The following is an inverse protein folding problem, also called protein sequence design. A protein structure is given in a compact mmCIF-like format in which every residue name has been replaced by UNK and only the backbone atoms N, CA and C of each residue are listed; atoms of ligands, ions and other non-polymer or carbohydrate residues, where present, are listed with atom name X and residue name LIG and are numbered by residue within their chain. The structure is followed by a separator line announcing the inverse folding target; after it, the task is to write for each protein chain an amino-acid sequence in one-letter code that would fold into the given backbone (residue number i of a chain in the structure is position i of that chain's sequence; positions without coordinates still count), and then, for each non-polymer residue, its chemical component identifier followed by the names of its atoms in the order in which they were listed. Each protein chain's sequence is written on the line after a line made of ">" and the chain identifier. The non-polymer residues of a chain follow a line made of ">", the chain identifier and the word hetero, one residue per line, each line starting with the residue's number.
data_IF_660913872745
#
_entry.id   IF_660913872745
#
_cell.length_a   1.000
_cell.length_b   1.000
_cell.length_c   1.000
_cell.angle_alpha   90.00
_cell.angle_beta   90.00
_cell.angle_gamma   90.00
#
_symmetry.space_group_name_H-M   'P 1'
#
loop_
_entity.id
_entity.type
_entity.pdbx_description
1 polymer ?
#
# COMPACT_ATOMS: atom_id res chain seq x y z
N UNK A 1 -61.22 28.09 -25.34
CA UNK A 1 -61.92 28.04 -24.75
C UNK A 1 -61.77 27.40 -23.74
N UNK A 2 -61.27 28.02 -22.54
CA UNK A 2 -62.27 27.91 -20.67
C UNK A 2 -62.09 26.60 -20.48
N UNK A 3 -61.37 26.80 -19.13
CA UNK A 3 -61.54 26.83 -18.13
C UNK A 3 -61.13 25.26 -16.90
N UNK A 4 -60.33 25.01 -15.89
CA UNK A 4 -60.25 25.94 -14.60
C UNK A 4 -59.77 25.20 -13.80
N UNK A 5 -58.67 25.36 -13.55
CA UNK A 5 -58.77 25.77 -11.76
C UNK A 5 -59.20 24.39 -10.76
N UNK A 6 -57.64 23.90 -9.66
CA UNK A 6 -58.35 23.99 -8.21
C UNK A 6 -57.40 22.86 -7.69
N UNK A 7 -56.73 23.83 -6.62
CA UNK A 7 -55.51 23.85 -5.57
C UNK A 7 -56.56 22.67 -4.26
N UNK A 8 -55.54 21.69 -4.17
CA UNK A 8 -56.20 21.75 -2.45
C UNK A 8 -54.55 21.44 -1.58
N UNK A 9 -54.50 22.31 -1.00
CA UNK A 9 -53.85 22.07 -0.08
C UNK A 9 -54.09 21.27 1.33
N UNK A 10 -53.26 20.15 1.97
CA UNK A 10 -53.96 19.51 2.91
C UNK A 10 -52.60 19.64 4.26
N UNK A 11 -52.48 20.82 5.00
CA UNK A 11 -51.78 20.63 6.12
C UNK A 11 -52.33 19.74 7.22
N UNK A 12 -51.39 18.56 7.09
CA UNK A 12 -51.67 18.05 8.43
C UNK A 12 -50.23 17.83 9.74
N UNK A 13 -51.00 19.47 10.99
CA UNK A 13 -50.14 19.25 12.05
C UNK A 13 -50.87 18.21 12.73
N UNK A 14 -50.18 17.53 13.68
CA UNK A 14 -50.48 17.01 14.49
C UNK A 14 -49.76 17.55 15.68
N UNK A 15 -50.11 17.98 16.44
CA UNK A 15 -49.76 18.20 18.25
C UNK A 15 -49.67 17.03 19.22
N UNK A 16 -48.90 17.01 19.19
CA UNK A 16 -48.65 15.75 20.97
C UNK A 16 -48.77 16.83 22.03
N UNK A 17 -48.89 16.57 23.10
CA UNK A 17 -49.35 17.60 24.29
C UNK A 17 -47.99 17.29 25.25
N UNK A 18 -47.24 17.93 26.04
CA UNK A 18 -46.24 17.75 26.93
C UNK A 18 -46.98 17.99 28.19
N UNK A 19 -47.09 16.46 29.45
CA UNK A 19 -47.66 16.06 30.61
C UNK A 19 -46.34 16.92 31.42
N UNK A 20 -46.47 17.89 32.71
CA UNK A 20 -45.13 18.16 33.31
C UNK A 20 -45.86 17.31 34.19
N UNK A 21 -44.65 16.87 35.00
CA UNK A 21 -44.68 16.00 36.38
C UNK A 21 -43.48 15.18 36.15
N UNK A 22 -42.42 15.46 37.07
CA UNK A 22 -41.95 15.87 38.40
C UNK A 22 -40.40 16.61 38.76
N UNK A 23 -40.08 17.31 39.75
CA UNK A 23 -39.01 17.92 40.15
C UNK A 23 -38.84 16.67 41.32
N UNK A 24 -37.24 16.19 41.52
CA UNK A 24 -37.01 16.04 42.73
C UNK A 24 -35.55 15.68 42.92
N UNK A 25 -34.83 17.26 42.86
CA UNK A 25 -32.79 16.55 44.45
C UNK A 25 -32.12 15.77 44.06
N UNK A 26 -31.39 16.83 43.28
CA UNK A 26 -29.74 15.87 43.71
C UNK A 26 -29.02 17.04 43.60
N UNK A 27 -28.95 17.48 45.11
CA UNK A 27 -27.92 18.27 45.37
C UNK A 27 -26.39 18.20 45.04
N UNK A 28 -25.70 19.04 44.83
CA UNK A 28 -24.23 19.39 44.57
C UNK A 28 -23.26 18.59 45.19
N UNK A 29 -22.65 17.72 45.69
CA UNK A 29 -21.32 17.04 46.15
C UNK A 29 -20.16 17.93 45.84
N UNK A 30 -20.06 18.68 46.96
CA UNK A 30 -18.49 19.40 47.43
C UNK A 30 -17.99 18.67 47.66
N UNK A 31 -16.45 18.25 46.91
CA UNK A 31 -15.48 17.82 47.39
C UNK A 31 -14.35 18.78 47.90
N UNK A 32 -14.15 18.70 49.36
CA UNK A 32 -13.17 19.02 49.93
C UNK A 32 -11.89 18.94 49.89
N UNK A 33 -11.16 19.57 49.60
CA UNK A 33 -9.63 19.52 49.15
C UNK A 33 -9.03 19.42 50.83
N UNK A 34 -8.70 18.35 51.10
CA UNK A 34 -7.22 17.96 52.41
C UNK A 34 -6.46 17.66 51.66
N UNK A 35 -5.43 18.67 51.33
CA UNK A 35 -3.51 18.32 51.34
C UNK A 35 -3.52 17.60 52.46
N UNK A 36 -2.54 15.97 52.27
CA UNK A 36 -1.88 15.78 53.06
C UNK A 36 -0.50 15.51 52.01
N UNK A 37 0.89 15.72 52.55
CA UNK A 37 2.24 15.20 51.72
C UNK A 37 2.42 14.16 52.43
N UNK A 38 2.82 13.50 51.20
CA UNK A 38 3.69 12.49 51.22
C UNK A 38 4.11 12.06 49.59
N UNK A 39 5.44 12.67 50.20
CA UNK A 39 6.35 12.33 48.97
C UNK A 39 6.44 10.58 48.91
N UNK A 40 6.66 10.28 47.75
CA UNK A 40 6.79 8.62 47.89
C UNK A 40 7.30 8.70 46.16
N UNK A 41 8.28 9.07 46.15
CA UNK A 41 9.77 8.83 45.03
C UNK A 41 9.55 7.10 44.66
N UNK A 42 9.21 6.67 43.77
CA UNK A 42 8.86 4.98 43.67
C UNK A 42 10.16 5.22 42.49
N UNK A 43 11.10 5.64 42.83
CA UNK A 43 12.55 5.26 41.61
C UNK A 43 12.44 3.74 41.25
N UNK A 44 11.81 3.41 39.96
CA UNK A 44 11.96 2.43 39.75
C UNK A 44 13.52 2.26 38.72
N UNK A 45 14.60 1.11 39.32
CA UNK A 45 15.99 1.55 38.15
C UNK A 45 15.80 0.73 37.58
N UNK A 46 16.04 1.14 36.24
CA UNK A 46 16.11 1.06 35.35
C UNK A 46 17.54 0.42 34.68
N UNK A 47 17.83 -0.33 35.76
CA UNK A 47 19.40 -1.45 35.19
C UNK A 47 19.63 -2.58 35.66
N UNK A 48 18.86 -3.64 34.57
CA UNK A 48 19.58 -5.11 34.63
C UNK A 48 18.84 -5.41 33.19
N UNK A 49 19.35 -5.20 32.42
CA UNK A 49 19.46 -6.28 31.26
C UNK A 49 20.54 -6.03 29.88
N UNK A 50 21.73 -5.77 30.71
CA UNK A 50 23.30 -5.66 29.40
C UNK A 50 23.79 -6.83 30.21
N UNK A 51 23.97 -7.53 29.94
CA UNK A 51 24.89 -9.15 29.78
C UNK A 51 24.56 -10.44 29.42
N UNK A 52 24.29 -10.68 28.14
CA UNK A 52 24.60 -11.46 27.26
C UNK A 52 25.93 -11.52 26.77
N UNK A 53 26.73 -12.13 26.83
CA UNK A 53 28.29 -12.53 26.61
C UNK A 53 27.71 -13.40 25.44
N UNK A 54 28.38 -12.83 24.22
CA UNK A 54 28.28 -13.86 22.90
C UNK A 54 30.25 -14.69 23.09
N UNK A 55 29.99 -15.92 23.36
CA UNK A 55 30.67 -16.75 22.99
C UNK A 55 30.61 -17.48 21.46
N UNK A 56 31.45 -16.26 20.48
CA UNK A 56 31.59 -17.70 19.31
C UNK A 56 33.05 -17.73 18.88
N UNK A 57 33.55 -19.08 19.19
CA UNK A 57 34.88 -19.11 19.02
C UNK A 57 35.53 -19.68 17.48
N UNK A 58 36.11 -18.54 17.27
CA UNK A 58 36.80 -18.64 16.14
C UNK A 58 37.82 -20.26 15.54
N UNK A 59 37.15 -20.57 15.06
CA UNK A 59 38.18 -21.99 14.29
C UNK A 59 38.36 -21.66 12.61
N UNK A 60 39.77 -20.27 12.27
CA UNK A 60 40.25 -20.29 11.04
C UNK A 60 40.74 -22.00 10.75
N UNK A 61 40.70 -22.43 10.14
CA UNK A 61 41.21 -23.62 9.04
C UNK A 61 41.65 -23.12 7.93
N UNK A 62 42.95 -22.61 7.89
CA UNK A 62 44.12 -22.59 6.62
C UNK A 62 44.21 -23.88 6.16
N UNK A 63 44.03 -23.26 4.77
CA UNK A 63 44.41 -24.64 3.65
C UNK A 63 45.20 -23.80 2.72
N UNK A 64 46.28 -24.33 2.74
CA UNK A 64 47.52 -23.95 1.13
C UNK A 64 47.05 -24.69 0.45
N UNK A 65 47.17 -23.94 -0.66
CA UNK A 65 47.43 -24.44 -2.42
C UNK A 65 48.66 -25.26 -2.47
N UNK A 66 48.45 -25.98 -3.32
CA UNK A 66 49.73 -26.89 -4.24
C UNK A 66 50.30 -26.13 -5.14
N UNK A 67 51.47 -26.03 -4.79
CA UNK A 67 52.68 -25.70 -5.61
C UNK A 67 52.67 -26.79 -7.33
N UNK A 68 52.25 -26.20 -8.36
CA UNK A 68 53.07 -27.41 -9.51
C UNK A 68 52.88 -26.37 -10.63
N UNK A 69 54.37 -26.06 -11.44
CA UNK A 69 55.04 -26.11 -12.58
C UNK A 69 54.38 -24.75 -13.67
N UNK A 70 55.89 -23.88 -13.53
CA UNK A 70 56.35 -23.54 -14.81
C UNK A 70 56.10 -24.50 -16.21
N UNK A 71 55.31 -23.62 -16.99
CA UNK A 71 56.25 -23.82 -18.45
C UNK A 71 55.77 -22.58 -19.41
N UNK A 72 57.28 -22.21 -19.87
CA UNK A 72 57.55 -20.96 -20.96
C UNK A 72 56.34 -21.31 -22.49
N UNK A 73 56.12 -20.43 -22.99
CA UNK A 73 55.72 -20.35 -23.82
C UNK A 73 55.91 -18.53 -24.46
N UNK A 74 56.82 -18.34 -25.33
CA UNK A 74 57.65 -17.25 -26.16
C UNK A 74 56.40 -17.03 -26.80
N UNK A 75 56.58 -15.61 -26.88
CA UNK A 75 55.89 -13.81 -27.87
C UNK A 75 56.05 -14.31 -29.44
N UNK A 76 54.83 -13.63 -29.32
CA UNK A 76 54.88 -12.88 -30.61
C UNK A 76 53.75 -11.88 -30.88
N UNK A 77 54.14 -11.24 -30.76
CA UNK A 77 53.17 -9.57 -31.90
C UNK A 77 52.03 -8.91 -31.07
N UNK A 78 52.94 -7.64 -30.62
CA UNK A 78 52.32 -6.34 -30.53
C UNK A 78 51.69 -6.04 -31.52
N UNK A 79 50.24 -5.67 -31.87
CA UNK A 79 49.30 -4.70 -32.88
C UNK A 79 47.93 -5.01 -32.30
N UNK A 80 47.51 -4.27 -31.77
CA UNK A 80 45.84 -3.57 -31.59
C UNK A 80 45.40 -3.43 -30.27
N UNK A 81 45.91 -2.20 -29.44
CA UNK A 81 45.41 -1.48 -28.52
C UNK A 81 44.18 -0.49 -28.58
N UNK A 82 44.71 0.17 -29.96
CA UNK A 82 43.76 1.55 -30.31
C UNK A 82 42.38 1.39 -30.78
N UNK A 83 41.87 0.25 -31.26
CA UNK A 83 40.31 -0.01 -31.82
C UNK A 83 39.79 -0.22 -30.80
N UNK A 84 39.88 -1.11 -29.66
CA UNK A 84 39.35 -1.60 -28.46
C UNK A 84 38.56 -0.50 -27.25
N UNK A 85 39.68 0.27 -27.05
CA UNK A 85 39.67 1.69 -26.70
C UNK A 85 38.39 2.64 -26.95
N UNK A 86 38.27 2.74 -28.47
CA UNK A 86 37.65 3.80 -29.03
C UNK A 86 36.23 2.78 -29.23
N UNK A 87 35.78 1.79 -29.43
CA UNK A 87 34.59 0.58 -29.30
C UNK A 87 34.34 1.31 -28.13
N UNK A 88 35.05 0.84 -26.99
CA UNK A 88 34.36 0.68 -25.47
C UNK A 88 33.83 2.59 -25.52
N UNK A 89 34.87 3.44 -25.84
CA UNK A 89 34.51 4.62 -25.33
C UNK A 89 32.77 4.81 -26.56
N UNK A 90 32.74 4.56 -27.75
CA UNK A 90 31.53 4.58 -28.22
C UNK A 90 30.35 3.99 -28.16
N UNK A 91 30.70 2.98 -26.97
CA UNK A 91 29.31 2.17 -26.56
C UNK A 91 29.14 2.33 -25.12
N UNK A 92 30.03 3.37 -24.60
CA UNK A 92 29.55 3.98 -22.83
C UNK A 92 28.90 5.18 -23.50
N UNK A 93 29.52 6.18 -24.69
CA UNK A 93 28.77 7.15 -25.18
C UNK A 93 27.32 7.08 -25.48
N UNK A 94 27.07 5.70 -25.90
CA UNK A 94 25.40 5.31 -26.17
C UNK A 94 24.91 5.02 -25.29
N UNK A 95 25.32 4.72 -23.85
CA UNK A 95 24.46 4.22 -23.07
C UNK A 95 23.71 5.72 -21.90
N UNK A 96 24.29 6.86 -22.13
CA UNK A 96 23.25 8.03 -21.77
C UNK A 96 21.75 7.93 -22.15
N UNK A 97 21.10 7.15 -21.64
CA UNK A 97 19.82 7.42 -21.60
C UNK A 97 19.46 8.81 -21.55
N UNK A 98 18.73 8.89 -22.73
CA UNK A 98 18.09 9.90 -22.77
C UNK A 98 16.92 10.78 -21.89
N UNK A 99 17.54 11.56 -21.02
CA UNK A 99 16.67 12.36 -20.24
C UNK A 99 15.57 12.76 -20.21
N UNK A 100 14.61 12.64 -20.23
CA UNK A 100 13.15 13.19 -20.63
C UNK A 100 12.11 13.52 -19.16
N UNK A 101 12.17 14.89 -19.40
CA UNK A 101 11.11 15.44 -18.89
C UNK A 101 9.31 15.49 -18.92
N UNK A 102 8.77 15.11 -18.34
CA UNK A 102 7.17 15.18 -17.93
C UNK A 102 6.80 15.95 -16.94
N UNK A 103 6.21 16.70 -17.54
CA UNK A 103 5.42 17.73 -16.79
C UNK A 103 3.88 17.23 -16.49
N UNK A 104 3.88 17.52 -15.00
CA UNK A 104 2.99 17.43 -14.14
C UNK A 104 1.34 18.60 -14.31
N UNK A 105 0.63 18.18 -15.26
CA UNK A 105 -0.64 19.23 -15.50
C UNK A 105 -1.27 19.87 -14.01
N UNK A 106 -1.40 18.90 -13.20
CA UNK A 106 -2.14 19.67 -11.72
C UNK A 106 -1.37 19.67 -11.30
N UNK A 107 -1.80 20.72 -10.55
CA UNK A 107 -1.35 21.57 -9.11
C UNK A 107 -1.58 20.84 -8.07
N UNK A 108 -0.71 20.28 -6.84
CA UNK A 108 -0.67 20.23 -5.79
C UNK A 108 -1.38 20.93 -4.39
N UNK A 109 -2.76 20.35 -3.89
CA UNK A 109 -2.87 21.22 -2.26
C UNK A 109 -1.97 20.81 -1.74
N UNK A 110 -1.85 21.90 -1.07
CA UNK A 110 -0.65 22.22 0.48
C UNK A 110 -1.54 22.30 1.62
N UNK A 111 -0.99 21.69 2.53
CA UNK A 111 -1.24 22.16 3.91
C UNK A 111 -0.27 22.27 4.99
N UNK A 112 0.15 23.13 5.59
CA UNK A 112 1.42 23.50 6.41
C UNK A 112 2.65 23.66 6.11
N UNK A 113 2.56 23.54 4.38
CA UNK A 113 3.87 23.46 3.49
C UNK A 113 4.17 25.02 3.30
N UNK A 114 5.25 25.33 2.91
CA UNK A 114 5.92 26.38 2.33
C UNK A 114 6.60 26.56 0.86
N UNK A 115 6.48 25.12 0.30
CA UNK A 115 6.98 24.52 -0.80
C UNK A 115 5.91 23.28 -0.97
N UNK A 116 6.17 22.95 -2.61
CA UNK A 116 5.44 21.74 -3.08
C UNK A 116 6.42 21.34 -3.77
N UNK A 117 6.04 19.81 -4.28
CA UNK A 117 6.41 18.59 -4.81
C UNK A 117 7.01 19.39 -6.12
N UNK A 118 7.40 19.02 -6.92
CA UNK A 118 8.23 19.20 -8.12
C UNK A 118 7.28 18.97 -9.16
N UNK A 119 6.87 20.08 -10.18
CA UNK A 119 5.95 19.72 -11.11
C UNK A 119 6.74 19.15 -12.49
N UNK A 120 7.11 18.65 -12.44
CA UNK A 120 8.46 18.04 -13.63
C UNK A 120 9.13 16.72 -13.12
N UNK A 121 9.00 15.62 -13.76
CA UNK A 121 9.40 14.50 -13.12
C UNK A 121 10.50 14.47 -14.18
N UNK A 122 11.84 14.01 -13.94
CA UNK A 122 12.89 13.05 -14.58
C UNK A 122 13.13 11.73 -14.90
N UNK A 123 12.76 11.55 -16.04
CA UNK A 123 12.64 9.95 -16.70
C UNK A 123 13.40 9.78 -17.65
N UNK A 124 13.05 8.77 -18.01
CA UNK A 124 14.23 7.91 -18.95
C UNK A 124 13.29 6.52 -20.05
N UNK A 125 13.51 6.46 -21.57
CA UNK A 125 12.88 5.58 -22.38
C UNK A 125 12.53 4.15 -21.26
N UNK A 126 13.71 3.53 -20.49
CA UNK A 126 13.28 2.40 -19.82
C UNK A 126 12.83 2.65 -18.65
N UNK A 127 12.74 3.70 -17.75
CA UNK A 127 11.43 4.02 -16.50
C UNK A 127 10.07 3.78 -17.34
N UNK A 128 10.00 4.60 -18.69
CA UNK A 128 9.21 5.04 -18.79
C UNK A 128 8.05 3.22 -19.97
N UNK A 129 8.87 2.54 -19.97
CA UNK A 129 8.28 1.42 -20.38
C UNK A 129 8.35 0.20 -19.20
N UNK A 130 8.85 0.45 -17.96
CA UNK A 130 8.87 -0.34 -16.81
C UNK A 130 7.80 0.44 -16.17
N UNK A 131 7.04 1.65 -16.18
CA UNK A 131 5.92 1.95 -15.58
C UNK A 131 4.85 1.41 -16.09
N UNK A 132 5.20 1.62 -17.48
CA UNK A 132 4.01 1.07 -18.49
C UNK A 132 3.43 -0.19 -18.38
N UNK A 133 4.36 -1.14 -18.26
CA UNK A 133 4.46 -2.52 -18.26
C UNK A 133 3.79 -2.61 -16.53
N UNK A 134 4.54 -2.25 -15.47
CA UNK A 134 4.27 -2.49 -13.84
C UNK A 134 2.67 -2.18 -14.21
N UNK A 135 2.32 -1.08 -14.15
CA UNK A 135 0.80 -0.99 -14.30
C UNK A 135 -0.03 -1.94 -15.30
N UNK A 136 0.28 -1.64 -16.42
CA UNK A 136 -0.40 -3.03 -17.22
C UNK A 136 -0.21 -4.34 -17.10
N UNK A 137 0.63 -4.85 -15.94
CA UNK A 137 0.62 -6.22 -15.00
C UNK A 137 -0.75 -6.19 -14.29
N UNK A 138 -0.30 -4.72 -13.53
CA UNK A 138 -1.35 -4.71 -11.79
C UNK A 138 -2.83 -5.03 -12.85
N UNK A 139 -3.04 -4.02 -13.61
CA UNK A 139 -4.24 -4.01 -14.56
C UNK A 139 -5.11 -5.22 -14.78
N UNK A 140 -4.07 -5.96 -15.67
CA UNK A 140 -4.32 -7.49 -16.39
C UNK A 140 -4.70 -8.71 -14.84
N UNK A 141 -3.54 -8.49 -14.07
CA UNK A 141 -4.20 -9.03 -12.47
C UNK A 141 -5.35 -9.08 -12.30
N UNK A 142 -5.63 -7.76 -12.51
CA UNK A 142 -7.44 -7.82 -11.29
C UNK A 142 -8.41 -7.66 -12.40
N UNK A 143 -8.46 -7.76 -13.86
CA UNK A 143 -9.04 -8.30 -14.65
C UNK A 143 -9.49 -9.55 -14.78
N UNK A 144 -7.75 -10.57 -14.12
CA UNK A 144 -7.90 -11.82 -14.38
C UNK A 144 -8.56 -12.48 -13.24
N UNK A 145 -8.52 -11.77 -11.75
CA UNK A 145 -9.03 -11.25 -10.48
C UNK A 145 -10.13 -11.87 -10.81
N UNK A 146 -10.87 -10.71 -11.56
CA UNK A 146 -12.08 -11.21 -11.94
C UNK A 146 -12.74 -12.46 -12.55
N UNK A 147 -12.87 -12.73 -13.19
CA UNK A 147 -12.52 -13.85 -13.81
C UNK A 147 -12.94 -14.72 -12.75
N UNK A 148 -11.61 -15.59 -12.26
CA UNK A 148 -11.51 -16.00 -11.27
C UNK A 148 -12.45 -15.75 -10.38
N UNK A 149 -13.10 -15.21 -9.98
CA UNK A 149 -13.82 -14.63 -9.11
C UNK A 149 -15.28 -15.40 -9.05
N UNK A 150 -15.24 -14.53 -10.67
CA UNK A 150 -16.77 -15.41 -11.36
C UNK A 150 -16.78 -16.54 -11.61
N UNK A 151 -15.92 -17.61 -11.43
CA UNK A 151 -15.97 -18.82 -12.28
C UNK A 151 -15.37 -19.95 -10.35
N UNK A 152 -16.21 -18.76 -9.54
CA UNK A 152 -15.88 -19.37 -8.30
C UNK A 152 -14.47 -19.94 -7.50
N UNK A 153 -13.24 -19.63 -8.53
CA UNK A 153 -12.12 -19.81 -7.88
C UNK A 153 -10.96 -19.01 -6.69
N UNK A 154 -11.42 -17.99 -6.88
CA UNK A 154 -11.57 -17.02 -5.84
C UNK A 154 -12.96 -16.88 -4.86
N UNK A 155 -12.59 -17.59 -3.51
CA UNK A 155 -13.35 -17.80 -2.17
C UNK A 155 -13.44 -15.97 -1.52
N UNK A 156 -14.36 -16.19 -0.64
CA UNK A 156 -14.50 -14.97 0.17
C UNK A 156 -14.14 -13.31 -0.76
N UNK A 157 -14.29 -12.55 0.24
CA UNK A 157 -14.01 -11.02 -0.48
C UNK A 157 -12.88 -10.56 -1.30
N UNK A 158 -13.13 -10.50 -2.61
CA UNK A 158 -12.05 -10.27 -3.50
C UNK A 158 -11.96 -8.45 -4.07
N UNK A 159 -10.59 -7.67 -3.31
CA UNK A 159 -11.17 -6.13 -3.76
C UNK A 159 -9.92 -5.91 -4.68
N UNK A 160 -10.66 -5.66 -5.85
CA UNK A 160 -9.82 -4.99 -7.03
C UNK A 160 -9.23 -3.74 -7.18
N UNK A 161 -8.02 -3.78 -7.37
CA UNK A 161 -7.04 -2.66 -7.30
C UNK A 161 -6.53 -1.48 -8.33
N UNK A 162 -7.47 -2.17 -9.41
CA UNK A 162 -7.77 -1.80 -11.07
C UNK A 162 -8.48 0.14 -10.83
N UNK A 163 -8.12 0.87 -11.71
CA UNK A 163 -8.23 2.16 -11.65
C UNK A 163 -6.84 3.20 -10.56
N UNK A 164 -6.40 2.25 -9.86
CA UNK A 164 -5.21 2.96 -8.68
C UNK A 164 -4.21 2.66 -9.03
N UNK A 165 -3.66 2.16 -9.98
CA UNK A 165 -2.30 1.51 -10.52
C UNK A 165 -1.35 2.52 -10.21
N UNK A 166 -1.78 3.64 -10.61
CA UNK A 166 -0.35 5.19 -10.68
C UNK A 166 -0.44 5.33 -9.41
N UNK A 167 -0.94 5.18 -8.15
CA UNK A 167 -0.85 5.53 -6.90
C UNK A 167 0.11 4.30 -6.33
N UNK A 168 0.02 3.13 -6.87
CA UNK A 168 0.77 1.65 -6.29
C UNK A 168 2.67 2.24 -6.78
N UNK A 169 2.07 2.17 -8.42
CA UNK A 169 3.53 2.61 -8.98
C UNK A 169 4.40 3.74 -9.07
N UNK A 170 3.91 4.88 -9.26
CA UNK A 170 4.16 6.00 -9.00
C UNK A 170 5.06 5.98 -7.42
N UNK A 171 4.40 4.88 -6.17
CA UNK A 171 5.14 4.74 -4.67
C UNK A 171 6.04 4.25 -5.03
N UNK A 172 6.09 2.78 -5.31
CA UNK A 172 7.74 2.10 -5.66
C UNK A 172 8.71 2.94 -6.09
N UNK A 173 8.00 3.84 -7.09
CA UNK A 173 9.21 4.39 -8.13
C UNK A 173 10.33 5.23 -7.06
N UNK A 174 9.32 5.77 -5.67
CA UNK A 174 10.34 7.15 -4.97
C UNK A 174 10.74 6.21 -3.92
N UNK A 175 10.33 4.89 -3.48
CA UNK A 175 10.43 4.15 -2.11
C UNK A 175 11.53 3.07 -2.81
N UNK A 176 11.92 2.38 -1.37
CA UNK A 176 12.97 1.54 -1.82
C UNK A 176 12.17 0.27 -0.75
N UNK A 177 13.07 -0.95 -1.19
CA UNK A 177 12.64 -1.91 0.08
C UNK A 177 13.04 -1.92 1.34
N UNK A 178 13.58 -1.34 1.76
CA UNK A 178 14.14 -0.81 3.17
C UNK A 178 12.99 0.08 4.33
N UNK A 179 12.33 0.51 3.06
CA UNK A 179 11.25 1.62 3.46
C UNK A 179 9.98 0.51 3.89
N UNK A 180 8.95 0.99 4.94
CA UNK A 180 8.28 0.19 4.94
C UNK A 180 6.38 0.06 5.01
N UNK A 181 6.21 -0.53 4.09
CA UNK A 181 4.61 -0.20 3.49
C UNK A 181 3.67 -1.00 4.44
N UNK A 182 2.14 -0.84 4.47
CA UNK A 182 1.61 -1.16 5.46
C UNK A 182 0.08 -0.62 4.91
N UNK A 183 -0.63 -1.60 4.43
CA UNK A 183 -2.31 -1.19 3.62
C UNK A 183 -3.23 -1.99 3.98
N UNK A 184 -4.27 -1.37 3.92
CA UNK A 184 -5.73 -1.65 4.18
C UNK A 184 -5.75 -3.44 3.50
N UNK A 185 -7.00 -3.63 2.77
CA UNK A 185 -7.55 -4.90 2.26
C UNK A 185 -7.14 -4.96 0.61
N UNK A 186 -6.90 -3.68 0.19
CA UNK A 186 -7.09 -3.81 -1.25
C UNK A 186 -5.69 -3.74 -1.70
N UNK A 187 -4.99 -4.67 -1.60
CA UNK A 187 -3.08 -4.74 -1.65
C UNK A 187 -2.93 -5.67 -2.42
N UNK A 188 -3.57 -6.10 -3.41
CA UNK A 188 -2.55 -6.93 -4.59
C UNK A 188 -1.75 -6.42 -5.85
N UNK A 189 -2.44 -4.68 -5.81
CA UNK A 189 -1.41 -4.08 -6.69
C UNK A 189 0.02 -3.42 -5.79
N UNK A 190 0.06 -3.21 -4.71
CA UNK A 190 0.80 -2.89 -3.75
C UNK A 190 1.86 -4.27 -3.23
N UNK A 191 1.22 -5.45 -2.92
CA UNK A 191 2.37 -6.65 -3.19
C UNK A 191 2.95 -7.13 -4.51
N UNK A 192 2.30 -6.82 -5.14
CA UNK A 192 3.07 -6.43 -6.68
C UNK A 192 4.27 -5.63 -6.75
N UNK A 193 3.92 -4.56 -6.42
CA UNK A 193 5.20 -3.18 -6.26
C UNK A 193 6.05 -3.85 -5.30
N UNK A 194 5.26 -4.90 -4.72
CA UNK A 194 6.73 -4.59 -3.36
C UNK A 194 7.32 -6.17 -3.70
N UNK A 195 7.41 -6.36 -4.42
CA UNK A 195 8.08 -7.55 -5.52
C UNK A 195 7.55 -8.84 -5.18
N UNK A 196 6.19 -9.13 -4.95
CA UNK A 196 5.39 -10.58 -4.67
C UNK A 196 5.07 -10.45 -6.49
N UNK A 197 5.42 -11.67 -6.46
CA UNK A 197 4.87 -12.29 -7.80
C UNK A 197 3.35 -12.80 -8.45
N UNK A 198 3.12 -12.33 -9.60
CA UNK A 198 2.03 -12.72 -10.16
C UNK A 198 1.21 -14.29 -9.36
N UNK A 199 2.41 -15.14 -9.39
CA UNK A 199 1.53 -16.31 -9.59
C UNK A 199 1.53 -16.74 -7.98
N UNK A 200 2.47 -15.84 -6.62
CA UNK A 200 2.17 -15.64 -5.05
C UNK A 200 1.10 -15.16 -5.49
N UNK A 201 0.43 -14.23 -6.03
CA UNK A 201 -0.90 -13.28 -5.60
C UNK A 201 -1.92 -14.55 -5.81
N UNK A 202 -1.93 -15.06 -7.64
CA UNK A 202 -3.03 -15.86 -7.65
C UNK A 202 -2.89 -17.50 -6.60
N UNK A 203 -1.91 -17.80 -6.26
CA UNK A 203 -1.79 -19.03 -4.81
C UNK A 203 -3.01 -18.50 -3.88
N UNK A 204 -2.66 -17.18 -3.44
CA UNK A 204 -3.23 -16.81 -2.20
C UNK A 204 -4.77 -16.45 -2.50
N UNK A 205 -4.81 -15.65 -3.33
CA UNK A 205 -6.16 -15.58 -4.00
C UNK A 205 -7.30 -16.85 -3.78
N UNK A 206 -6.31 -17.89 -4.26
CA UNK A 206 -7.40 -19.11 -4.73
C UNK A 206 -6.93 -20.01 -3.38
N UNK A 207 -6.00 -19.56 -2.49
CA UNK A 207 -6.04 -20.05 -1.04
C UNK A 207 -5.02 -21.88 -1.56
N UNK A 208 -4.28 -21.48 -1.89
CA UNK A 208 -2.94 -22.67 -2.31
C UNK A 208 -2.16 -22.62 -1.37
N UNK A 209 -1.36 -23.45 -1.08
CA UNK A 209 0.24 -23.69 -0.45
C UNK A 209 1.12 -22.91 -0.50
N UNK A 210 1.12 -22.54 -2.30
CA UNK A 210 2.11 -21.76 -2.96
C UNK A 210 2.19 -20.05 -2.83
N UNK A 211 1.08 -19.45 -1.99
CA UNK A 211 0.90 -17.87 -2.16
C UNK A 211 1.48 -17.69 -0.77
N UNK A 212 1.54 -15.91 -0.98
CA UNK A 212 2.93 -15.72 0.24
C UNK A 212 2.43 -16.16 2.07
N UNK A 213 1.07 -16.05 2.26
CA UNK A 213 0.44 -16.84 3.51
C UNK A 213 -0.33 -17.93 3.60
N UNK A 214 0.53 -19.02 2.59
CA UNK A 214 0.12 -20.17 2.20
C UNK A 214 -1.29 -20.38 2.13
N UNK A 215 -1.93 -19.44 1.54
CA UNK A 215 -2.96 -20.22 0.69
C UNK A 215 -4.51 -19.78 1.82
N UNK A 216 -4.00 -18.93 3.37
CA UNK A 216 -4.60 -18.78 4.52
C UNK A 216 -5.32 -17.09 4.76
N UNK A 217 -4.59 -16.37 4.05
CA UNK A 217 -4.73 -15.15 3.95
C UNK A 217 -5.93 -14.47 3.08
N UNK A 218 -6.11 -15.31 1.77
CA UNK A 218 -6.42 -14.96 0.61
C UNK A 218 -6.70 -12.97 -0.22
N UNK A 219 -7.65 -12.91 -0.40
CA UNK A 219 -7.39 -11.65 -1.47
C UNK A 219 -6.75 -10.48 -0.71
N UNK A 220 -7.47 -10.40 0.70
CA UNK A 220 -6.64 -9.03 1.87
C UNK A 220 -5.55 -9.13 2.46
N UNK A 221 -5.17 -10.14 2.35
CA UNK A 221 -4.07 -10.55 3.62
C UNK A 221 -2.69 -10.96 3.05
N UNK A 222 -2.22 -10.29 1.73
CA UNK A 222 -1.02 -10.37 1.10
C UNK A 222 0.20 -9.61 2.17
N UNK A 223 1.67 -10.72 2.04
CA UNK A 223 2.38 -9.86 2.68
C UNK A 223 3.70 -10.40 2.34
N UNK A 224 5.00 -9.43 2.40
CA UNK A 224 6.58 -9.70 1.88
C UNK A 224 7.39 -9.44 2.44
N UNK A 225 7.73 -9.48 3.88
CA UNK A 225 8.40 -9.59 5.08
C UNK A 225 10.01 -8.96 4.17
N UNK A 226 10.07 -10.17 3.47
CA UNK A 226 11.85 -9.78 3.16
C UNK A 226 11.91 -8.44 2.33
N UNK A 227 10.72 -7.91 1.90
CA UNK A 227 10.79 -6.50 1.25
C UNK A 227 9.54 -5.65 1.91
N UNK A 228 9.95 -5.64 3.20
CA UNK A 228 9.46 -4.71 4.42
C UNK A 228 7.79 -4.27 3.73
N UNK A 229 7.10 -5.32 3.56
CA UNK A 229 5.60 -5.29 3.02
C UNK A 229 5.30 -6.20 4.51
N UNK A 230 4.24 -5.22 4.98
CA UNK A 230 3.88 -5.55 6.47
C UNK A 230 2.34 -5.65 6.22
N UNK A 231 1.88 -5.81 5.14
CA UNK A 231 0.74 -6.88 4.57
C UNK A 231 -0.31 -5.53 4.16
N UNK A 232 -1.60 -6.77 3.91
CA UNK A 232 -3.20 -6.10 3.61
C UNK A 232 -3.70 -6.68 5.20
N UNK A 233 -4.95 -5.68 5.57
CA UNK A 233 -5.34 -5.53 6.57
C UNK A 233 -6.84 -5.64 6.66
N UNK A 234 -7.84 -6.56 6.76
CA UNK A 234 -8.66 -6.53 6.69
C UNK A 234 -9.66 -5.48 7.52
N UNK A 235 -9.37 -5.37 8.78
CA UNK A 235 -9.82 -4.29 9.88
C UNK A 235 -10.03 -3.48 9.48
N UNK A 236 -10.65 -2.07 8.81
CA UNK A 236 -10.59 -1.00 8.38
C UNK A 236 -10.27 -0.14 9.31
N UNK A 237 -9.07 0.56 8.92
CA UNK A 237 -8.17 1.71 9.44
C UNK A 237 -7.62 1.47 10.27
N UNK A 238 -6.77 -0.01 11.06
CA UNK A 238 -6.15 -0.39 11.11
C UNK A 238 -4.57 -0.23 10.51
N UNK A 239 -4.46 -0.01 9.43
CA UNK A 239 -2.87 0.30 9.29
C UNK A 239 -2.57 1.04 9.98
N UNK A 240 -2.64 2.44 9.58
CA UNK A 240 -2.45 3.80 10.27
C UNK A 240 -1.63 3.17 12.23
N UNK A 241 -2.62 3.34 12.85
CA UNK A 241 -1.91 2.71 14.24
C UNK A 241 -0.64 1.62 14.27
N UNK A 242 -1.03 0.69 12.72
CA UNK A 242 0.02 -0.74 12.97
C UNK A 242 1.57 0.08 12.12
N UNK A 243 1.17 1.16 11.63
CA UNK A 243 2.40 2.05 10.67
C UNK A 243 3.23 3.05 11.40
N UNK A 244 2.36 3.49 12.49
CA UNK A 244 2.72 4.18 13.26
C UNK A 244 3.82 3.57 14.59
N UNK A 245 3.66 2.13 14.64
CA UNK A 245 4.09 1.37 15.31
C UNK A 245 5.48 0.82 14.81
N UNK A 246 5.31 0.76 13.74
CA UNK A 246 6.73 0.64 12.29
C UNK A 246 7.63 1.54 12.50
N UNK A 247 7.13 3.24 12.27
CA UNK A 247 7.56 4.08 11.99
C UNK A 247 8.41 4.48 13.84
N UNK A 248 7.65 4.28 15.18
CA UNK A 248 8.30 4.49 15.54
C UNK A 248 9.36 3.44 16.52
N UNK A 249 9.41 2.14 15.73
CA UNK A 249 10.60 1.11 15.80
C UNK A 249 11.70 1.52 14.68
N UNK A 250 11.09 2.00 13.48
CA UNK A 250 12.41 2.85 12.57
C UNK A 250 13.37 3.59 13.47
N UNK A 251 12.40 4.62 14.27
CA UNK A 251 13.11 5.69 15.11
C UNK A 251 13.85 5.68 16.05
N UNK A 252 13.07 4.46 17.12
CA UNK A 252 13.79 3.69 18.05
C UNK A 252 14.75 3.41 17.72
N UNK A 253 15.22 2.38 16.44
CA UNK A 253 16.20 1.50 16.20
C UNK A 253 17.08 2.78 15.00
N UNK A 254 17.17 3.91 14.68
CA UNK A 254 17.92 4.64 13.65
C UNK A 254 18.35 4.68 12.47
N UNK A 255 16.86 4.20 12.08
CA UNK A 255 16.84 3.27 10.55
C UNK A 255 16.40 4.57 9.90
N UNK A 256 17.36 4.31 8.88
CA UNK A 256 17.09 6.28 7.49
C UNK A 256 15.87 5.75 6.73
N UNK A 257 14.82 5.21 7.22
CA UNK A 257 13.52 4.79 6.55
C UNK A 257 12.15 5.50 6.68
N UNK A 258 11.66 5.11 5.77
CA UNK A 258 9.89 5.84 5.90
C UNK A 258 9.10 4.67 6.59
N UNK A 259 7.55 5.17 6.79
CA UNK A 259 6.77 4.25 6.64
C UNK A 259 5.58 4.70 6.28
N UNK A 260 5.05 4.22 5.18
CA UNK A 260 4.17 4.28 4.40
C UNK A 260 2.56 3.40 5.31
N UNK A 261 1.93 4.06 5.74
CA UNK A 261 0.56 3.58 6.18
C UNK A 261 -0.89 4.09 5.19
N UNK A 262 -1.29 2.92 4.28
CA UNK A 262 -2.20 3.51 3.62
C UNK A 262 -3.28 3.27 4.10
N UNK A 263 -4.38 3.56 3.88
CA UNK A 263 -6.00 3.74 4.16
C UNK A 263 -6.74 4.38 2.73
N UNK A 264 -8.20 3.78 2.82
CA UNK A 264 -9.05 4.78 1.76
C UNK A 264 -9.84 5.93 2.79
N UNK A 265 -10.73 6.72 1.51
CA UNK A 265 -11.53 7.57 2.26
C UNK A 265 -12.21 6.95 3.22
N UNK A 266 -12.99 5.97 3.74
CA UNK A 266 -13.79 5.42 4.68
C UNK A 266 -13.56 5.27 5.51
N UNK A 267 -11.99 5.10 5.62
CA UNK A 267 -11.35 4.45 6.91
C UNK A 267 -10.69 6.06 7.57
N UNK A 268 -10.75 7.64 6.73
CA UNK A 268 -10.29 8.40 7.19
C UNK A 268 -10.73 9.34 8.11
N UNK A 269 -12.19 8.31 8.34
CA UNK A 269 -13.35 8.82 9.03
C UNK A 269 -13.17 8.11 10.68
N UNK A 270 -11.99 7.43 10.54
CA UNK A 270 -12.39 6.48 12.42
C UNK A 270 -11.92 7.39 13.12
N UNK A 271 -11.64 7.09 14.64
CA UNK A 271 -11.20 7.90 15.78
C UNK A 271 -9.65 7.21 15.69
N UNK A 272 -10.17 5.76 15.93
CA UNK A 272 -8.43 5.54 15.99
C UNK A 272 -7.23 5.89 15.27
N UNK A 273 -7.30 6.51 13.73
CA UNK A 273 -6.76 7.20 12.83
C UNK A 273 -5.89 8.42 13.63
N UNK A 274 -7.24 9.22 14.16
CA UNK A 274 -6.99 10.76 14.69
C UNK A 274 -5.41 10.34 15.92
N UNK A 275 -5.70 9.36 16.79
CA UNK A 275 -4.96 8.67 17.80
C UNK A 275 -3.45 8.49 17.37
N UNK A 276 -3.39 7.54 16.48
CA UNK A 276 -2.08 7.21 15.36
C UNK A 276 -1.72 8.33 15.00
N UNK A 277 -2.26 9.43 14.79
CA UNK A 277 -1.67 10.92 13.76
C UNK A 277 -0.89 11.41 14.92
N UNK A 278 -1.62 11.71 16.08
CA UNK A 278 -1.44 12.26 17.27
C UNK A 278 0.17 11.80 18.13
N UNK A 279 -0.08 10.46 17.99
CA UNK A 279 1.02 9.75 18.83
C UNK A 279 2.43 9.78 17.67
N UNK A 280 2.32 9.52 16.45
CA UNK A 280 3.28 10.18 15.22
C UNK A 280 3.78 11.86 15.31
N UNK A 281 3.41 12.90 15.51
CA UNK A 281 3.21 13.89 15.75
C UNK A 281 4.23 14.29 16.98
N UNK A 282 3.69 13.70 17.94
CA UNK A 282 4.03 14.19 19.04
C UNK A 282 5.58 13.64 19.23
N UNK A 283 5.87 12.55 18.66
CA UNK A 283 7.06 11.42 18.72
C UNK A 283 8.18 11.72 17.79
N UNK A 284 7.55 12.70 16.36
CA UNK A 284 7.66 12.93 14.83
C UNK A 284 8.29 11.67 14.69
N UNK A 285 7.29 10.97 13.90
CA UNK A 285 7.87 9.88 13.58
C UNK A 285 7.90 9.42 11.80
N UNK A 286 8.85 8.81 11.25
CA UNK A 286 9.04 9.09 9.73
C UNK A 286 7.96 8.22 9.30
N UNK A 287 6.87 8.87 8.96
CA UNK A 287 5.50 8.18 8.65
C UNK A 287 4.94 9.14 7.51
N UNK A 288 4.70 8.34 6.33
CA UNK A 288 3.30 8.96 5.40
C UNK A 288 2.72 7.98 5.85
N UNK A 289 0.96 9.21 5.89
CA UNK A 289 -0.20 8.28 5.88
C UNK A 289 -0.87 8.55 4.56
N UNK A 290 -0.59 7.93 3.95
CA UNK A 290 -1.45 7.63 2.64
C UNK A 290 -2.76 7.64 2.54
N UNK A 291 -3.54 8.59 1.90
CA UNK A 291 -5.14 8.41 2.25
C UNK A 291 -5.10 7.93 0.13
N UNK A 292 -5.68 6.87 -0.14
CA UNK A 292 -6.62 6.80 -1.55
C UNK A 292 -7.66 7.13 -1.58
N UNK A 293 -7.67 7.77 -1.84
CA UNK A 293 -9.44 8.56 -1.95
C UNK A 293 -9.78 7.73 -3.02
N UNK A 294 -10.48 7.18 -3.18
CA UNK A 294 -11.33 6.78 -4.56
C UNK A 294 -13.07 7.37 -4.73
N UNK A 295 -12.98 8.71 -3.74
CA UNK A 295 -14.43 8.86 -3.66
C UNK A 295 -15.93 8.09 -3.64
N UNK A 296 -15.34 6.87 -2.74
CA UNK A 296 -16.13 6.29 -1.63
C UNK A 296 -16.10 5.11 -0.95
N UNK A 297 -16.59 4.74 0.31
CA UNK A 297 -16.28 3.98 1.19
C UNK A 297 -17.46 3.17 0.81
N UNK A 298 -17.37 1.93 0.43
CA UNK A 298 -17.99 0.85 -0.24
C UNK A 298 -19.35 1.80 -1.23
N UNK A 299 -20.16 1.99 -0.90
CA UNK A 299 -21.42 2.91 -1.57
C UNK A 299 -21.84 4.18 -1.13
N UNK A 300 -21.02 4.56 0.29
CA UNK A 300 -20.71 5.83 0.60
C UNK A 300 -19.96 7.00 0.03
N UNK A 301 -20.56 7.80 -0.63
CA UNK A 301 -19.46 9.06 -1.21
C UNK A 301 -18.77 9.84 -0.10
N UNK A 302 -17.76 10.81 -0.43
CA UNK A 302 -16.97 11.17 0.48
C UNK A 302 -17.77 12.22 1.23
N UNK A 303 -18.28 13.12 0.09
CA UNK A 303 -19.33 14.14 0.66
C UNK A 303 -20.65 13.78 1.15
N UNK A 304 -20.89 12.51 1.44
CA UNK A 304 -21.71 11.96 2.83
C UNK A 304 -21.19 11.66 3.98
N UNK A 305 -20.07 10.77 3.77
CA UNK A 305 -19.53 10.55 5.10
C UNK A 305 -18.55 11.45 6.03
N UNK A 306 -18.64 12.85 5.25
CA UNK A 306 -17.76 13.67 5.65
C UNK A 306 -17.99 15.05 5.38
N UNK A 307 -17.75 15.96 6.63
CA UNK A 307 -18.22 17.99 6.77
C UNK A 307 -16.91 18.18 5.44
N UNK A 308 -15.59 17.91 6.03
CA UNK A 308 -14.23 17.97 5.03
C UNK A 308 -14.37 16.95 4.32
N UNK A 309 -14.43 16.72 3.06
CA UNK A 309 -14.04 15.87 2.36
C UNK A 309 -12.38 15.59 1.72
N UNK A 310 -11.65 16.99 1.89
CA UNK A 310 -10.24 17.07 2.31
C UNK A 310 -9.97 16.61 3.35
N UNK A 311 -9.10 15.19 2.99
CA UNK A 311 -8.54 14.78 4.36
C UNK A 311 -6.84 15.38 4.11
N UNK A 312 -5.98 16.00 3.06
CA UNK A 312 -4.38 16.11 3.81
C UNK A 312 -4.87 16.89 4.81
N UNK A 313 -5.69 17.64 4.76
CA UNK A 313 -5.57 19.22 5.18
C UNK A 313 -6.68 19.21 6.79
N UNK A 314 -6.75 17.76 7.18
CA UNK A 314 -7.86 17.68 8.37
C UNK A 314 -6.93 18.21 9.30
N UNK A 315 -5.72 17.52 9.72
CA UNK A 315 -5.31 17.70 10.59
C UNK A 315 -4.36 19.44 10.76
N UNK A 316 -4.89 20.03 12.02
CA UNK A 316 -4.52 21.01 11.85
C UNK A 316 -2.39 21.49 12.29
N UNK A 317 -2.07 20.37 12.50
CA UNK A 317 -0.65 20.70 13.13
C UNK A 317 -0.03 19.36 12.25
N UNK A 318 -0.07 18.65 11.26
CA UNK A 318 0.88 17.76 10.91
C UNK A 318 0.28 18.36 9.08
N UNK A 319 1.66 18.49 8.46
CA UNK A 319 1.44 19.06 7.21
C UNK A 319 0.83 18.15 5.71
N UNK A 320 0.36 18.27 4.67
CA UNK A 320 -0.12 17.29 3.71
C UNK A 320 -0.27 18.15 2.46
N UNK A 321 -0.13 17.07 1.98
CA UNK A 321 -0.11 17.12 0.50
C UNK A 321 -1.26 16.58 -0.53
N UNK A 322 -2.37 17.21 -1.23
CA UNK A 322 -3.31 15.73 -2.31
C UNK A 322 -2.45 16.04 -3.08
N UNK A 323 -2.28 14.90 -3.90
CA UNK A 323 -1.91 15.11 -5.80
C UNK A 323 -2.77 14.19 -6.34
N UNK A 324 -2.79 14.36 -7.87
CA UNK A 324 -3.70 13.68 -8.60
C UNK A 324 -3.23 12.20 -8.66
N UNK A 325 -3.56 11.12 -8.08
CA UNK A 325 -3.94 9.93 -7.54
C UNK A 325 -3.68 8.97 -9.38
N UNK A 326 -4.06 9.50 -10.29
CA UNK A 326 -4.30 8.98 -11.55
C UNK A 326 -2.74 9.16 -12.33
N UNK A 327 -2.39 10.22 -12.10
CA UNK A 327 -0.89 10.54 -12.88
C UNK A 327 0.01 10.22 -11.84
N UNK A 328 1.23 9.17 -12.71
CA UNK A 328 2.17 8.25 -11.80
C UNK A 328 3.39 9.09 -11.25
N UNK A 329 3.68 10.22 -12.59
CA UNK A 329 4.49 11.12 -12.05
C UNK A 329 4.61 12.19 -10.87
N UNK A 330 2.97 12.35 -10.69
CA UNK A 330 2.67 13.06 -9.77
C UNK A 330 2.66 12.72 -8.21
N UNK A 331 2.13 10.89 -8.67
CA UNK A 331 2.63 10.62 -6.86
C UNK A 331 4.12 10.33 -6.77
N UNK A 332 4.90 9.85 -7.85
CA UNK A 332 6.26 9.81 -7.36
C UNK A 332 6.82 11.05 -7.01
N UNK A 333 6.50 12.42 -7.57
CA UNK A 333 7.16 13.50 -7.35
C UNK A 333 6.76 13.40 -5.80
N UNK A 334 5.80 13.28 -5.48
CA UNK A 334 4.75 13.55 -4.03
C UNK A 334 5.30 12.80 -2.99
N UNK A 335 5.57 12.10 -3.27
CA UNK A 335 6.44 10.74 -2.00
C UNK A 335 7.65 10.95 -2.71
N UNK A 336 8.84 11.35 -3.27
CA UNK A 336 9.91 11.94 -2.65
C UNK A 336 9.87 12.96 -1.84
N UNK A 337 9.10 14.39 -2.52
CA UNK A 337 9.25 15.45 -1.40
C UNK A 337 8.43 14.89 0.35
N UNK A 338 7.62 13.88 0.38
CA UNK A 338 7.36 12.93 1.46
C UNK A 338 8.02 12.59 2.59
N UNK A 339 8.88 11.75 1.84
CA UNK A 339 10.52 10.72 2.05
C UNK A 339 11.37 11.55 3.26
N UNK A 340 11.40 12.72 1.64
CA UNK A 340 12.56 13.60 2.28
C UNK A 340 12.21 14.77 3.38
N UNK A 341 10.71 15.07 3.56
CA UNK A 341 10.41 15.25 4.19
C UNK A 341 10.62 14.67 6.12
N UNK A 342 9.96 14.06 5.90
CA UNK A 342 9.72 12.66 7.22
C UNK A 342 11.62 12.49 7.35
N UNK A 343 12.25 12.05 6.59
CA UNK A 343 14.33 11.76 6.54
C UNK A 343 14.84 13.32 7.59
N UNK A 344 14.45 14.17 7.06
CA UNK A 344 14.84 15.47 7.65
C UNK A 344 14.50 15.56 8.34
N UNK A 345 13.80 14.91 9.51
CA UNK A 345 13.30 14.70 10.70
C UNK A 345 12.25 15.70 11.21
N UNK A 346 11.46 16.00 10.47
CA UNK A 346 10.49 17.13 10.64
C UNK A 346 8.87 16.61 10.99
N UNK A 347 9.08 14.99 10.95
CA UNK A 347 7.55 14.09 11.50
C UNK A 347 6.97 13.75 10.48
N UNK A 348 5.61 13.39 10.86
CA UNK A 348 4.70 12.74 9.77
C UNK A 348 4.18 13.65 9.14
N UNK A 349 3.52 12.88 8.12
CA UNK A 349 3.20 14.28 6.89
C UNK A 349 1.93 13.55 6.08
N UNK A 350 0.90 14.06 5.24
CA UNK A 350 -0.28 13.40 4.85
C UNK A 350 0.07 13.92 3.35
N UNK A 351 -0.58 11.99 3.28
CA UNK A 351 -0.36 12.50 1.25
C UNK A 351 -2.12 11.92 0.85
N UNK A 352 -2.69 12.67 0.28
CA UNK A 352 -3.80 12.34 -0.57
C UNK A 352 -3.76 11.99 -1.76
N UNK A 353 -3.80 11.05 -2.05
CA UNK A 353 -4.04 10.39 -3.78
C UNK A 353 -5.44 10.40 -3.93
N UNK A 354 -6.07 11.46 -5.23
CA UNK A 354 -7.18 12.01 -5.45
C UNK A 354 -6.84 10.87 -6.95
N UNK A 355 -7.70 9.32 -6.15
CA UNK A 355 -7.90 8.22 -7.54
C UNK A 355 -9.03 7.59 -7.88
N UNK A 356 -9.24 6.92 -8.85
CA UNK A 356 -10.51 6.25 -8.39
C UNK A 356 -10.62 4.86 -9.05
N UNK A 357 -11.44 4.05 -8.35
CA UNK A 357 -12.05 2.45 -8.11
C UNK A 357 -13.00 2.17 -9.87
N UNK A 358 -12.57 1.14 -10.91
CA UNK A 358 -13.01 1.06 -11.86
C UNK A 358 -14.38 -0.11 -11.57
N UNK A 359 -14.09 -1.13 -10.68
CA UNK A 359 -14.79 -2.02 -10.19
C UNK A 359 -15.92 -1.66 -8.77
N UNK A 360 -16.44 -2.02 -8.49
CA UNK A 360 -17.14 -2.04 -7.16
C UNK A 360 -16.33 -1.82 -5.97
N UNK A 361 -17.10 -1.87 -4.83
CA UNK A 361 -15.90 -1.95 -3.31
C UNK A 361 -15.26 -3.31 -3.12
N UNK A 362 -15.74 -4.58 -3.42
CA UNK A 362 -15.70 -5.74 -3.78
C UNK A 362 -16.69 -5.91 -5.29
N UNK A 363 -15.82 -7.39 -4.84
CA UNK A 363 -16.54 -8.33 -6.02
C UNK A 363 -17.70 -8.35 -5.65
N UNK A 364 -18.28 -8.58 -4.58
CA UNK A 364 -19.36 -8.46 -4.55
C UNK A 364 -20.46 -7.62 -4.54
N UNK A 365 -20.35 -6.37 -4.49
CA UNK A 365 -20.54 -4.82 -4.83
C UNK A 365 -20.64 -4.54 -6.25
N UNK A 366 -21.93 -4.80 -7.09
CA UNK A 366 -21.90 -3.95 -8.01
C UNK A 366 -21.78 -2.97 -8.88
N UNK A 367 -21.78 -2.13 -7.67
CA UNK A 367 -21.12 -0.54 -7.78
C UNK A 367 -22.38 0.03 -8.57
N UNK A 368 -23.48 -0.69 -9.10
CA UNK A 368 -24.15 0.51 -9.95
C UNK A 368 -25.46 1.02 -9.61
N UNK A 369 -25.75 0.65 -8.28
CA UNK A 369 -26.42 1.45 -7.01
C UNK A 369 -26.05 2.94 -6.80
N UNK A 370 -24.73 3.08 -7.03
CA UNK A 370 -24.07 4.50 -6.55
C UNK A 370 -23.33 5.22 -7.22
N UNK A 371 -23.23 4.92 -8.42
CA UNK A 371 -22.38 4.83 -9.56
C UNK A 371 -23.15 4.77 -11.14
N UNK A 372 -22.80 5.56 -11.76
CA UNK A 372 -23.35 5.68 -12.82
C UNK A 372 -21.81 4.45 -14.15
N UNK A 373 -22.65 3.94 -15.25
CA UNK A 373 -21.95 3.51 -16.10
C UNK A 373 -20.68 5.04 -17.09
N UNK A 374 -21.85 5.54 -17.10
CA UNK A 374 -21.42 6.51 -17.46
C UNK A 374 -20.34 7.88 -17.09
N UNK A 375 -20.09 7.85 -15.75
CA UNK A 375 -19.33 8.18 -15.21
C UNK A 375 -18.05 7.54 -15.05
N UNK A 376 -17.92 6.06 -14.89
CA UNK A 376 -17.15 5.25 -14.74
C UNK A 376 -16.01 5.25 -16.08
N UNK A 377 -17.26 5.38 -17.27
CA UNK A 377 -16.55 4.94 -18.45
C UNK A 377 -15.76 6.72 -19.08
N UNK A 378 -16.47 7.49 -18.33
CA UNK A 378 -15.96 9.21 -18.47
C UNK A 378 -14.83 9.00 -17.76
N UNK A 379 -14.26 8.96 -16.76
CA UNK A 379 -13.31 8.83 -15.67
C UNK A 379 -12.04 7.75 -16.56
N UNK A 380 -12.23 7.03 -16.82
CA UNK A 380 -11.52 5.87 -17.64
C UNK A 380 -11.05 6.22 -19.09
N UNK A 381 -12.19 7.17 -19.94
CA UNK A 381 -11.40 7.51 -20.78
C UNK A 381 -10.51 8.44 -20.88
N UNK A 382 -10.28 9.92 -19.97
CA UNK A 382 -10.01 10.77 -19.33
C UNK A 382 -9.01 11.14 -18.75
N UNK A 383 -8.77 10.06 -17.80
CA UNK A 383 -7.99 10.24 -16.45
C UNK A 383 -7.35 8.42 -16.50
N UNK A 384 -7.34 7.85 -17.72
CA UNK A 384 -6.54 6.56 -17.49
C UNK A 384 -5.24 6.58 -16.98
N UNK A 385 -4.34 6.13 -16.30
CA UNK A 385 -3.15 6.08 -15.93
C UNK A 385 -1.92 5.46 -17.02
N UNK A 386 -2.80 4.43 -17.39
CA UNK A 386 -1.60 3.61 -18.02
C UNK A 386 -2.13 4.04 -19.84
N UNK A 387 -3.11 4.82 -19.85
CA UNK A 387 -3.02 5.48 -21.28
C UNK A 387 -2.45 6.92 -21.27
N UNK A 388 -2.14 7.41 -20.13
CA UNK A 388 -1.29 8.65 -19.88
C UNK A 388 0.38 8.33 -20.14
N UNK A 389 1.29 7.33 -19.53
CA UNK A 389 2.32 7.04 -20.10
C UNK A 389 1.78 6.54 -21.28
N UNK A 390 1.41 5.68 -21.83
CA UNK A 390 1.05 5.29 -23.30
C UNK A 390 1.16 6.46 -24.28
N UNK A 391 0.53 7.85 -23.84
CA UNK A 391 0.69 8.81 -24.82
C UNK A 391 2.25 9.19 -24.67
N UNK A 392 2.61 9.64 -23.66
CA UNK A 392 3.80 9.87 -23.29
C UNK A 392 4.89 9.33 -24.13
N UNK A 393 5.13 7.53 -24.13
CA UNK A 393 5.97 6.81 -24.91
C UNK A 393 5.73 7.02 -26.15
N UNK A 394 4.86 7.28 -26.64
CA UNK A 394 4.06 7.88 -28.51
C UNK A 394 4.61 8.86 -28.75
N UNK A 395 4.56 9.83 -27.67
CA UNK A 395 5.08 10.97 -28.08
C UNK A 395 6.47 11.57 -28.49
N UNK A 396 7.20 10.64 -27.15
CA UNK A 396 8.52 10.56 -27.06
C UNK A 396 9.33 9.77 -28.20
N UNK A 397 8.85 9.14 -28.69
CA UNK A 397 9.25 8.04 -30.11
C UNK A 397 9.83 6.75 -29.06
N UNK A 398 9.73 6.53 -27.86
CA UNK A 398 10.16 5.56 -27.20
C UNK A 398 9.78 4.23 -28.06
N UNK A 399 8.76 3.58 -28.35
CA UNK A 399 7.90 2.41 -28.90
C UNK A 399 6.73 3.04 -29.85
N UNK A 400 6.74 1.89 -30.63
CA UNK A 400 5.41 2.10 -31.58
C UNK A 400 4.09 1.40 -30.99
N UNK A 401 3.39 1.98 -31.64
CA UNK A 401 1.90 1.47 -31.13
C UNK A 401 1.72 -0.43 -31.62
N UNK A 402 2.52 -1.04 -32.45
CA UNK A 402 2.72 -2.07 -32.42
C UNK A 402 3.51 -2.81 -31.60
N UNK A 403 4.26 -2.40 -31.24
CA UNK A 403 5.47 -2.82 -29.90
C UNK A 403 4.82 -2.66 -28.58
N UNK A 404 4.17 -1.61 -28.07
CA UNK A 404 3.51 -1.67 -27.36
C UNK A 404 2.12 -2.74 -27.34
N UNK A 405 1.02 -2.46 -28.29
CA UNK A 405 0.48 -4.21 -28.53
C UNK A 405 1.11 -5.41 -28.73
N UNK A 406 1.89 -5.82 -28.92
CA UNK A 406 2.74 -6.98 -28.52
C UNK A 406 3.10 -7.05 -26.71
N UNK A 407 3.69 -6.22 -26.57
CA UNK A 407 3.87 -5.91 -25.00
C UNK A 407 2.67 -6.26 -24.13
N UNK A 408 1.39 -5.70 -24.41
CA UNK A 408 0.19 -6.12 -23.66
C UNK A 408 -0.70 -7.40 -23.80
N UNK A 409 -0.16 -8.08 -25.58
CA UNK A 409 -0.10 -9.77 -25.51
C UNK A 409 0.69 -10.75 -24.42
N UNK A 410 1.92 -10.08 -24.51
CA UNK A 410 2.87 -11.04 -23.22
C UNK A 410 2.57 -10.87 -22.15
N UNK A 411 2.14 -9.74 -21.82
CA UNK A 411 1.47 -9.48 -19.79
C UNK A 411 0.60 -10.56 -19.66
N UNK A 412 -0.42 -10.35 -21.21
CA UNK A 412 -1.55 -11.45 -20.55
C UNK A 412 -1.42 -12.36 -20.97
N UNK A 413 -0.45 -13.03 -21.65
CA UNK A 413 0.06 -14.52 -21.32
C UNK A 413 0.74 -14.57 -20.33
N UNK A 414 1.66 -13.62 -19.83
CA UNK A 414 2.62 -13.74 -18.78
C UNK A 414 1.28 -14.45 -17.17
N UNK A 415 0.17 -13.40 -17.23
CA UNK A 415 -0.31 -13.18 -16.08
C UNK A 415 -1.64 -14.52 -16.32
N UNK A 416 -1.95 -14.99 -17.52
CA UNK A 416 -2.88 -16.39 -17.93
C UNK A 416 -1.80 -17.91 -17.64
N UNK A 417 -0.85 -17.25 -17.65
CA UNK A 417 0.30 -18.67 -17.33
C UNK A 417 0.56 -18.90 -15.75
N UNK A 418 0.75 -17.77 -15.32
CA UNK A 418 0.98 -17.91 -13.59
C UNK A 418 -0.55 -18.13 -12.87
N UNK A 419 -1.64 -17.21 -13.78
CA UNK A 419 -2.99 -18.08 -12.84
C UNK A 419 -3.37 -19.45 -13.27
N UNK A 420 -3.09 -19.85 -14.29
CA UNK A 420 -3.04 -21.67 -14.57
C UNK A 420 -2.15 -22.43 -13.74
N UNK A 421 -0.57 -22.21 -13.30
CA UNK A 421 -0.03 -22.94 -12.40
C UNK A 421 -0.67 -22.69 -11.31
N UNK A 422 -0.83 -21.55 -10.91
CA UNK A 422 -1.45 -21.02 -9.09
C UNK A 422 -2.96 -22.31 -9.19
N UNK A 423 -3.61 -22.48 -10.42
CA UNK A 423 -4.70 -23.74 -9.91
C UNK A 423 -3.97 -25.33 -9.44
N UNK A 424 -3.46 -25.46 -10.60
CA UNK A 424 -2.90 -26.39 -10.63
C UNK A 424 -2.02 -26.76 -9.03
N UNK A 425 -1.74 -25.59 -8.52
CA UNK A 425 -1.07 -25.62 -6.93
C UNK A 425 -1.72 -26.55 -5.81
N UNK A 426 -0.87 -27.00 -5.19
CA UNK A 426 -1.74 -27.86 -3.93
C UNK A 426 -2.74 -27.19 -2.57
N UNK A 427 -3.35 -27.75 -2.20
CA UNK A 427 -4.48 -27.30 -0.98
C UNK A 427 -3.45 -27.06 0.33
N UNK A 428 -3.82 -26.56 1.12
CA UNK A 428 -2.92 -26.55 2.37
C UNK A 428 -3.39 -27.66 2.82
N UNK A 429 -2.64 -28.52 3.55
CA UNK A 429 -3.19 -29.81 4.58
C UNK A 429 -3.58 -29.71 5.56
N UNK A 430 -4.52 -30.34 6.11
CA UNK A 430 -5.47 -30.43 7.16
C UNK A 430 -4.46 -29.99 8.53
N UNK A 431 -3.38 -30.62 8.81
CA UNK A 431 -2.62 -30.25 9.54
C UNK A 431 -1.89 -28.61 10.15
N UNK A 432 -1.99 -28.36 8.77
CA UNK A 432 -1.53 -26.45 8.49
C UNK A 432 -2.58 -25.94 9.14
N UNK A 433 -3.67 -26.15 9.25
CA UNK A 433 -5.20 -25.64 10.28
C UNK A 433 -4.69 -24.88 11.57
N UNK A 434 -3.45 -25.67 12.19
CA UNK A 434 -3.24 -25.32 13.49
C UNK A 434 -1.86 -25.04 13.20
N UNK A 435 -0.62 -24.73 12.11
CA UNK A 435 0.37 -24.49 12.05
C UNK A 435 0.51 -22.70 12.54
N UNK A 436 1.21 -22.31 13.07
CA UNK A 436 1.63 -20.94 12.73
C UNK A 436 0.35 -20.09 14.00
N UNK A 437 -0.53 -20.71 14.86
CA UNK A 437 -0.97 -20.15 15.51
C UNK A 437 -0.56 -19.60 17.14
N UNK A 438 0.14 -20.88 17.48
CA UNK A 438 0.92 -20.49 18.74
C UNK A 438 2.57 -20.72 18.70
N UNK A 439 3.72 -20.47 19.58
CA UNK A 439 4.73 -21.20 19.72
C UNK A 439 5.33 -22.24 19.35
N UNK A 440 6.00 -22.76 18.54
CA UNK A 440 5.79 -24.19 18.81
C UNK A 440 6.20 -25.14 19.51
N UNK A 441 6.17 -26.44 19.70
CA UNK A 441 6.06 -26.85 21.08
C UNK A 441 5.73 -26.76 22.14
N UNK A 442 4.59 -25.70 22.00
CA UNK A 442 3.80 -25.17 23.16
C UNK A 442 2.98 -25.99 24.10
N UNK A 443 2.82 -27.41 23.65
CA UNK A 443 2.46 -28.70 24.43
C UNK A 443 0.79 -28.06 24.19
N UNK A 444 -0.06 -27.08 23.81
CA UNK A 444 -1.25 -26.98 23.87
C UNK A 444 -1.70 -27.93 23.13
N UNK A 445 -3.44 -28.51 23.72
CA UNK A 445 -4.36 -29.03 22.75
C UNK A 445 -5.53 -28.43 22.50
N UNK A 446 -5.76 -28.32 20.99
CA UNK A 446 -6.81 -27.93 20.62
C UNK A 446 -7.93 -29.18 20.48
N UNK A 447 -9.21 -28.55 20.42
CA UNK A 447 -10.36 -29.42 20.89
C UNK A 447 -11.39 -28.60 19.28
N UNK A 448 -11.33 -29.99 18.65
CA UNK A 448 -12.60 -29.55 17.80
C UNK A 448 -14.11 -29.15 18.09
N UNK A 449 -15.05 -28.82 17.69
CA UNK A 449 -16.39 -27.91 18.02
C UNK A 449 -16.89 -29.03 18.86
N UNK A 450 -16.93 -30.22 18.44
CA UNK A 450 -17.21 -31.06 19.58
C UNK A 450 -16.85 -31.61 20.88
N UNK A 451 -15.36 -31.02 21.08
CA UNK A 451 -14.40 -30.61 22.37
C UNK A 451 -14.54 -32.16 23.20
N UNK A 452 -14.75 -33.11 22.68
CA UNK A 452 -14.60 -34.30 23.04
C UNK A 452 -14.04 -35.05 22.11
N UNK A 453 -14.14 -35.37 20.82
CA UNK A 453 -14.01 -36.39 20.23
C UNK A 453 -12.82 -36.18 18.93
N UNK A 454 -12.61 -34.63 18.55
CA UNK A 454 -11.46 -34.28 17.79
C UNK A 454 -10.37 -33.61 19.08
N UNK A 455 -9.47 -34.10 19.15
CA UNK A 455 -8.57 -33.60 19.98
C UNK A 455 -6.42 -33.50 19.54
N UNK A 456 -6.20 -32.66 19.00
CA UNK A 456 -4.54 -32.05 18.17
C UNK A 456 -4.11 -31.62 19.20
N UNK A 457 -2.74 -32.09 19.03
CA UNK A 457 -1.77 -31.25 19.97
C UNK A 457 -1.31 -30.72 19.10
N UNK A 458 -0.73 -29.03 19.48
CA UNK A 458 -0.49 -28.30 18.51
C UNK A 458 0.88 -28.23 18.35
N UNK A 459 1.43 -28.18 17.00
CA UNK A 459 2.76 -28.21 16.56
C UNK A 459 3.66 -27.18 17.22
#
# INVERSE_FOLDING_TARGET
>A
MKKGCMSSTMKLAASFPLTKSSRSLLSPLEFSTQSSGNNIESRIPWRAWTSVKNHHGKQQRHMRPPSGTVAAYSAQSEEQPQQQEEEKTADEQKTKAREIVVEIPVDYDLHLLESAPSRSSVTNSEDLMSIYHEMSVIRRVEITADMLFKSQQIRGFCHLYDGQEAVCVGMEKALNFDDSVITAYRDHGIFIGRGGTIFETFSELMGKRTGCANGKGGSMHLYKRENNFWGGWGIVGTSPPLGTGLAFAHKYLKKPNVVVAIYGDGAANQGQLYEAQNLAALWELPIIFLIENNHFGMGTAEWRASKKPAYYDRISYIPGVKADGMDVFAIKEAFQYCKEYCLGGKGPIMLEADTYRYHGHSMSDPGSTYRSRNEIQGIRRERDPIEHVRKIILQEEIATKEELKDLDKQIRREVEDAAAKAREAEQPRDDELFANIYKKDSGLIAYGCDRKKTRIQMP
#
